data_IF_053202807871
#
_entry.id   IF_053202807871
#
_cell.length_a   1.000
_cell.length_b   1.000
_cell.length_c   1.000
_cell.angle_alpha   90.00
_cell.angle_beta   90.00
_cell.angle_gamma   90.00
#
_symmetry.space_group_name_H-M   'P 1'
#
loop_
_entity.id
_entity.type
_entity.pdbx_description
1 polymer ?
#
# COMPACT_ATOMS: atom_id res chain seq x y z
N UNK A 1 -7.50 8.65 1.54
CA UNK A 1 -6.40 8.60 2.19
C UNK A 1 -6.44 9.71 2.92
N UNK A 2 -6.20 10.12 4.81
CA UNK A 2 -5.91 11.08 5.32
C UNK A 2 -4.71 11.84 5.00
N UNK A 3 -3.69 11.20 5.50
CA UNK A 3 -1.73 11.60 5.28
C UNK A 3 -1.89 11.71 3.76
N UNK A 4 -2.07 11.73 2.56
CA UNK A 4 -1.70 12.19 1.63
C UNK A 4 -2.84 13.01 0.95
N UNK A 5 -4.20 13.27 1.75
CA UNK A 5 -4.99 14.58 2.22
C UNK A 5 -4.30 15.45 2.74
N UNK A 6 -3.48 15.37 3.71
CA UNK A 6 -3.46 16.12 4.73
C UNK A 6 -1.83 17.27 4.12
N UNK A 7 -0.85 16.46 3.44
CA UNK A 7 0.06 16.43 2.71
C UNK A 7 -0.47 17.87 1.23
N UNK A 8 -1.45 17.13 0.79
CA UNK A 8 -2.07 18.09 -0.39
C UNK A 8 -2.49 19.32 -0.18
N UNK A 9 -3.24 19.79 1.28
CA UNK A 9 -3.49 20.68 1.76
C UNK A 9 -2.33 21.45 2.33
N UNK A 10 -1.08 21.39 2.09
CA UNK A 10 -0.09 22.14 2.58
C UNK A 10 1.14 22.33 1.43
N UNK A 11 0.23 21.66 0.75
CA UNK A 11 1.10 21.68 -1.25
C UNK A 11 2.32 20.72 -1.50
N UNK A 12 2.21 19.62 -0.25
CA UNK A 12 3.30 18.85 -0.59
C UNK A 12 2.68 17.21 -1.24
N UNK A 13 3.41 17.25 -2.54
CA UNK A 13 3.01 15.97 -3.67
C UNK A 13 2.92 15.05 -2.69
N UNK A 14 1.94 14.23 -2.52
CA UNK A 14 1.63 13.01 -2.21
C UNK A 14 0.65 11.55 -3.06
N UNK A 15 1.42 10.34 -2.90
CA UNK A 15 0.96 9.33 -3.95
C UNK A 15 0.71 8.08 -2.80
N UNK A 16 -0.30 7.50 -3.62
CA UNK A 16 -0.55 6.02 -2.71
C UNK A 16 0.29 5.09 -3.15
N UNK A 17 1.00 4.04 -1.92
CA UNK A 17 1.77 3.07 -2.87
C UNK A 17 1.31 1.60 -2.61
N UNK A 18 0.60 0.90 -3.17
CA UNK A 18 0.16 -0.59 -2.89
C UNK A 18 1.46 -1.54 -2.71
N UNK A 19 1.81 -2.42 -2.06
CA UNK A 19 2.52 -3.04 -1.86
C UNK A 19 2.49 -4.53 -0.97
N UNK A 20 3.35 -4.74 -0.49
CA UNK A 20 3.21 -6.02 0.48
C UNK A 20 4.50 -5.65 1.48
N UNK A 21 4.18 -6.00 2.87
CA UNK A 21 5.20 -5.60 4.12
C UNK A 21 5.74 -7.21 4.71
N UNK A 22 7.29 -7.38 4.65
CA UNK A 22 8.20 -8.45 4.83
C UNK A 22 8.10 -9.25 6.78
N UNK A 23 7.67 -8.08 7.28
CA UNK A 23 7.89 -8.06 8.89
C UNK A 23 6.32 -7.70 9.16
N UNK A 24 5.23 -7.94 8.47
CA UNK A 24 3.99 -7.55 9.43
C UNK A 24 3.83 -9.09 9.91
N UNK A 25 3.75 -9.22 10.86
CA UNK A 25 3.34 -10.32 11.74
C UNK A 25 1.17 -10.65 11.54
N UNK A 26 1.39 -11.86 10.90
CA UNK A 26 -0.56 -12.28 10.73
C UNK A 26 -0.89 -13.69 11.48
N UNK A 27 -1.73 -14.09 11.87
CA UNK A 27 -2.70 -15.40 12.91
C UNK A 27 -2.26 -16.50 11.53
N UNK A 28 -2.22 -15.84 10.96
CA UNK A 28 -2.47 -17.01 9.41
C UNK A 28 -0.59 -17.45 8.76
N UNK A 29 -0.21 -16.48 9.06
CA UNK A 29 1.09 -16.04 8.57
C UNK A 29 1.47 -16.01 7.22
N UNK A 30 0.01 -15.43 6.17
CA UNK A 30 0.24 -15.12 5.16
C UNK A 30 0.54 -13.58 5.53
N UNK A 31 0.98 -13.06 4.10
CA UNK A 31 1.29 -11.49 3.74
C UNK A 31 0.38 -11.33 2.76
N UNK A 32 -0.68 -10.19 3.47
CA UNK A 32 -1.58 -9.55 2.41
C UNK A 32 -1.03 -8.28 1.77
N UNK A 33 -1.81 -7.57 0.79
CA UNK A 33 -1.49 -6.71 0.15
C UNK A 33 -1.83 -5.71 1.60
N UNK A 34 -0.67 -4.42 1.34
CA UNK A 34 -0.07 -3.33 2.29
C UNK A 34 -0.52 -2.36 1.62
N UNK A 35 -0.87 -1.22 2.39
CA UNK A 35 -0.34 0.08 1.50
C UNK A 35 0.16 1.26 2.49
N UNK A 36 0.93 2.50 1.69
CA UNK A 36 1.13 3.14 2.72
C UNK A 36 1.41 4.58 1.83
N UNK A 37 1.41 5.96 1.78
CA UNK A 37 1.56 7.41 1.85
C UNK A 37 3.04 7.70 1.33
N UNK A 38 3.23 7.86 0.11
CA UNK A 38 4.37 8.73 -0.05
C UNK A 38 4.58 9.85 -0.13
N UNK A 39 5.28 10.81 0.44
CA UNK A 39 5.07 12.41 -0.05
C UNK A 39 6.60 12.60 -0.89
N UNK A 40 6.34 13.61 -1.73
CA UNK A 40 7.87 14.13 -2.33
C UNK A 40 8.20 15.20 -1.77
N UNK A 41 9.43 15.23 -1.43
CA UNK A 41 10.35 16.03 -0.60
C UNK A 41 11.28 16.43 -1.74
N UNK A 42 11.48 17.95 -1.73
CA UNK A 42 12.70 18.88 -2.90
C UNK A 42 14.20 18.48 -2.36
N UNK A 43 14.85 17.91 -3.40
CA UNK A 43 16.24 16.95 -2.87
C UNK A 43 16.12 15.52 -2.68
N UNK A 44 15.21 15.07 -2.09
CA UNK A 44 15.26 13.85 -1.38
C UNK A 44 14.46 13.15 -2.54
N UNK A 45 13.26 13.72 -3.05
CA UNK A 45 12.77 12.67 -3.56
C UNK A 45 11.29 12.17 -3.13
N UNK A 46 10.80 11.13 -3.24
CA UNK A 46 9.69 10.15 -3.02
C UNK A 46 10.31 9.34 -1.55
N UNK A 47 9.57 10.18 -0.19
CA UNK A 47 10.00 9.54 1.00
C UNK A 47 8.76 8.78 1.43
N UNK A 48 8.55 7.86 1.75
CA UNK A 48 7.61 6.79 2.38
C UNK A 48 7.48 6.86 3.24
N UNK A 49 5.90 6.99 4.23
CA UNK A 49 5.78 7.01 5.68
C UNK A 49 5.24 5.65 5.36
N UNK A 50 4.76 5.08 6.94
CA UNK A 50 3.91 3.80 7.64
C UNK A 50 3.22 4.57 8.67
N UNK A 51 1.49 5.03 8.61
CA UNK A 51 1.06 5.58 9.91
C UNK A 51 0.32 4.16 10.26
N UNK A 52 0.27 3.14 9.63
CA UNK A 52 0.02 2.20 10.44
C UNK A 52 0.80 1.57 11.52
N UNK A 53 1.93 1.54 10.98
CA UNK A 53 2.96 1.24 12.06
C UNK A 53 3.76 2.30 12.76
N UNK A 54 3.23 3.52 12.44
CA UNK A 54 4.40 4.49 13.04
C UNK A 54 5.61 4.49 12.50
N UNK A 55 5.82 3.81 10.99
CA UNK A 55 7.49 4.07 10.80
C UNK A 55 7.59 5.02 9.69
N UNK A 56 8.97 4.76 9.54
CA UNK A 56 9.06 5.20 7.89
C UNK A 56 9.45 3.67 7.28
N UNK A 57 8.82 3.92 5.92
CA UNK A 57 9.18 2.86 4.57
C UNK A 57 10.64 2.25 4.58
N UNK A 58 10.90 0.95 4.83
CA UNK A 58 12.17 0.67 4.60
C UNK A 58 12.34 -0.59 4.29
N UNK A 59 13.40 -1.03 4.47
CA UNK A 59 13.77 -2.45 3.85
C UNK A 59 12.62 -3.95 3.82
N UNK A 60 11.67 -3.83 4.42
CA UNK A 60 10.56 -4.34 5.00
C UNK A 60 9.58 -4.20 3.89
N UNK A 61 9.21 -3.21 3.27
CA UNK A 61 7.92 -2.12 2.29
C UNK A 61 8.43 -2.82 0.75
N UNK A 62 7.84 -3.70 0.13
CA UNK A 62 8.25 -3.71 -1.26
C UNK A 62 6.77 -3.61 -1.84
N UNK A 63 7.00 -2.39 -2.59
CA UNK A 63 6.15 -1.27 -3.60
C UNK A 63 5.78 -2.23 -4.98
N UNK A 64 4.95 -2.19 -5.04
CA UNK A 64 3.81 -3.03 -6.34
C UNK A 64 3.76 -1.80 -7.29
N UNK A 65 2.96 -1.33 -6.94
CA UNK A 65 2.11 0.13 -7.70
C UNK A 65 2.40 0.92 -7.13
N UNK A 66 2.23 2.66 -7.51
CA UNK A 66 2.39 3.90 -6.70
C UNK A 66 1.54 4.70 -7.90
N UNK A 67 0.19 5.53 -6.84
CA UNK A 67 -0.46 5.92 -8.10
C UNK A 67 -0.85 7.35 -7.32
N UNK A 68 -1.94 8.17 -8.16
CA UNK A 68 -2.35 9.73 -7.23
C UNK A 68 -3.49 9.17 -6.03
N UNK A 69 -4.08 8.31 -6.51
CA UNK A 69 -5.62 7.78 -5.64
C UNK A 69 -5.41 6.74 -5.89
N UNK A 70 -5.93 5.88 -4.34
CA UNK A 70 -6.23 4.24 -4.53
C UNK A 70 -6.21 3.47 -5.32
N UNK A 71 -7.69 4.18 -5.95
CA UNK A 71 -8.46 3.44 -6.84
C UNK A 71 -7.18 3.27 -8.00
N UNK A 72 -6.17 3.72 -8.44
CA UNK A 72 -4.70 3.33 -9.62
C UNK A 72 -3.92 2.64 -9.02
N UNK A 73 -4.52 1.97 -7.65
CA UNK A 73 -3.54 0.88 -7.33
C UNK A 73 -4.17 -0.31 -7.09
N UNK A 74 -5.30 -0.65 -7.15
CA UNK A 74 -6.39 -1.98 -6.56
C UNK A 74 -5.91 -2.98 -7.66
N UNK A 75 -5.79 -4.23 -6.72
CA UNK A 75 -5.05 -5.51 -7.81
C UNK A 75 -6.60 -5.72 -8.54
N UNK A 76 -7.39 -5.67 -7.67
CA UNK A 76 -9.08 -5.82 -8.11
C UNK A 76 -9.80 -4.87 -8.19
N UNK A 77 -10.37 -4.39 -9.24
CA UNK A 77 -11.70 -3.22 -9.09
C UNK A 77 -12.98 -3.82 -9.72
N UNK A 78 -13.99 -3.22 -9.21
CA UNK A 78 -15.30 -3.31 -10.41
C UNK A 78 -16.44 -3.95 -9.27
N UNK A 79 -17.59 -4.49 -9.67
CA UNK A 79 -18.71 -4.78 -9.05
C UNK A 79 -19.49 -5.91 -9.97
N UNK A 80 -20.06 -6.59 -8.95
CA UNK A 80 -21.17 -7.64 -9.58
C UNK A 80 -22.66 -6.74 -9.08
N UNK A 81 -23.65 -7.37 -10.29
CA UNK A 81 -25.21 -7.25 -10.36
C UNK A 81 -25.53 -8.53 -10.70
N UNK A 82 -26.30 -9.28 -10.08
CA UNK A 82 -26.87 -10.46 -10.06
C UNK A 82 -27.80 -10.77 -8.49
N UNK A 83 -28.76 -11.96 -8.65
CA UNK A 83 -29.38 -11.86 -7.53
C UNK A 83 -28.63 -13.37 -6.45
N UNK A 84 -27.87 -13.92 -6.84
CA UNK A 84 -27.12 -14.59 -5.66
C UNK A 84 -25.55 -14.83 -6.41
N UNK A 85 -24.36 -14.19 -5.25
CA UNK A 85 -23.08 -14.36 -5.89
C UNK A 85 -22.12 -14.53 -4.63
N UNK A 86 -20.91 -16.05 -5.02
CA UNK A 86 -20.41 -16.16 -3.82
C UNK A 86 -18.93 -15.26 -4.36
N UNK A 87 -17.87 -14.90 -3.64
CA UNK A 87 -16.50 -14.26 -4.13
C UNK A 87 -15.59 -14.90 -3.63
N UNK A 88 -14.49 -15.24 -4.02
CA UNK A 88 -13.05 -15.66 -3.47
C UNK A 88 -11.68 -15.15 -3.78
N UNK A 89 -11.06 -14.95 -3.16
CA UNK A 89 -10.32 -14.35 -3.75
C UNK A 89 -8.90 -15.17 -3.52
N UNK A 90 -7.90 -15.89 -4.13
CA UNK A 90 -6.83 -16.85 -3.64
C UNK A 90 -5.75 -16.23 -3.86
N UNK A 91 -4.92 -16.27 -3.08
CA UNK A 91 -2.97 -15.44 -3.75
C UNK A 91 -2.43 -16.20 -2.98
N UNK A 92 -0.74 -16.45 -3.38
CA UNK A 92 0.38 -16.83 -2.89
C UNK A 92 1.42 -15.93 -2.98
N UNK A 93 2.09 -15.61 -1.91
CA UNK A 93 2.95 -14.25 -2.12
C UNK A 93 4.07 -14.90 -1.05
N UNK A 94 5.28 -15.05 -2.02
CA UNK A 94 6.47 -15.50 -1.16
C UNK A 94 7.49 -13.41 -0.95
N UNK A 95 8.05 -13.80 -0.06
CA UNK A 95 8.93 -12.56 -0.01
C UNK A 95 10.44 -12.52 0.85
N UNK A 96 11.28 -13.07 -0.22
CA UNK A 96 12.41 -13.69 0.54
C UNK A 96 13.58 -12.27 0.70
N UNK A 97 13.98 -12.01 2.31
CA UNK A 97 15.14 -11.28 2.56
C UNK A 97 15.93 -11.62 2.76
N UNK A 98 17.40 -11.29 2.74
CA UNK A 98 18.70 -11.68 2.91
C UNK A 98 18.95 -10.68 4.15
N UNK A 99 19.46 -11.23 5.31
CA UNK A 99 20.11 -10.65 6.11
C UNK A 99 21.36 -10.23 6.00
#
# INVERSE_FOLDING_TARGET
MLFIAACRCLNIPARFVSGYQAHAETADGKRYLHAWPEAYLPGAGWYGFDPTHGVMVADGHVGICAGPEQADTMPVSGGFFGPVVSSSLNFEVEIETRR
#
